data_IF_417955469675
#
_entry.id   IF_417955469675
#
_cell.length_a   1.000
_cell.length_b   1.000
_cell.length_c   1.000
_cell.angle_alpha   90.00
_cell.angle_beta   90.00
_cell.angle_gamma   90.00
#
_symmetry.space_group_name_H-M   'P 1'
#
loop_
_entity.id
_entity.type
_entity.pdbx_description
1 polymer ?
#
# COMPACT_ATOMS: atom_id res chain seq x y z
N UNK A 1 1.72 17.15 -10.28
CA UNK A 1 1.61 17.23 -8.89
C UNK A 1 2.44 16.49 -8.01
N UNK A 2 3.81 16.57 -7.49
CA UNK A 2 4.58 16.12 -6.81
C UNK A 2 4.32 15.51 -5.30
N UNK A 3 3.78 16.58 -4.47
CA UNK A 3 3.09 16.16 -3.40
C UNK A 3 2.75 14.96 -3.02
N UNK A 4 1.37 14.53 -4.30
CA UNK A 4 0.73 13.68 -3.52
C UNK A 4 2.16 12.12 -3.81
N UNK A 5 2.43 12.10 -5.05
CA UNK A 5 3.46 10.78 -4.75
C UNK A 5 4.47 10.52 -3.91
N UNK A 6 5.03 11.21 -2.85
CA UNK A 6 5.73 10.55 -1.79
C UNK A 6 4.57 10.14 -1.14
N UNK A 7 3.23 11.07 -0.65
CA UNK A 7 2.69 9.96 0.33
C UNK A 7 2.42 9.05 0.34
N UNK A 8 1.82 8.48 -1.22
CA UNK A 8 1.09 7.45 -1.94
C UNK A 8 2.66 6.39 -1.74
N UNK A 9 3.70 6.78 -2.44
CA UNK A 9 4.88 5.63 -1.88
C UNK A 9 4.91 5.06 -0.29
N UNK A 10 4.69 6.48 0.74
CA UNK A 10 4.80 5.99 1.61
C UNK A 10 4.02 4.73 2.34
N UNK A 11 2.44 4.97 2.05
CA UNK A 11 1.55 4.37 2.17
C UNK A 11 1.45 2.56 1.42
N UNK A 12 2.19 2.99 0.23
CA UNK A 12 2.42 1.31 -0.23
C UNK A 12 3.61 0.36 0.45
N UNK A 13 4.23 1.67 0.89
CA UNK A 13 5.62 0.90 1.60
C UNK A 13 5.10 0.23 3.01
N UNK A 14 4.77 0.99 4.18
CA UNK A 14 3.73 0.84 4.67
C UNK A 14 2.65 -0.51 4.63
N UNK A 15 1.97 -0.27 3.60
CA UNK A 15 1.65 -1.67 3.62
C UNK A 15 2.27 -3.04 2.99
N UNK A 16 3.47 -2.75 2.35
CA UNK A 16 4.04 -3.81 2.19
C UNK A 16 4.74 -4.38 3.51
N UNK A 17 5.18 -3.53 4.88
CA UNK A 17 5.54 -3.94 5.53
C UNK A 17 4.53 -4.81 6.39
N UNK A 18 3.17 -4.30 6.83
CA UNK A 18 1.57 -5.25 7.10
C UNK A 18 1.84 -6.13 6.07
N UNK A 19 1.82 -6.73 5.14
CA UNK A 19 1.66 -7.50 3.84
C UNK A 19 3.15 -8.42 4.49
N UNK A 20 3.64 -8.26 4.80
CA UNK A 20 5.51 -9.51 5.02
C UNK A 20 5.63 -9.55 6.44
N UNK A 21 4.67 -8.25 7.38
CA UNK A 21 5.02 -8.76 9.03
C UNK A 21 6.25 -7.99 9.54
N UNK A 22 6.92 -7.21 8.42
CA UNK A 22 8.57 -6.31 9.09
C UNK A 22 8.30 -5.09 9.76
N UNK A 23 9.02 -5.97 10.92
CA UNK A 23 8.92 -4.86 12.26
C UNK A 23 7.23 -4.07 12.87
N UNK A 24 6.53 -5.14 11.93
CA UNK A 24 5.39 -4.81 12.24
C UNK A 24 4.34 -6.19 12.39
N UNK A 25 3.18 -6.58 13.24
CA UNK A 25 2.22 -8.05 13.07
C UNK A 25 1.97 -7.75 11.86
N UNK A 26 1.93 -8.57 10.51
CA UNK A 26 1.24 -9.22 9.62
C UNK A 26 -0.08 -9.11 10.03
N UNK A 27 -0.65 -7.96 8.88
CA UNK A 27 -2.00 -7.80 8.71
C UNK A 27 -2.19 -7.37 7.60
N UNK A 28 -2.78 -8.08 6.87
CA UNK A 28 -3.18 -8.34 5.26
C UNK A 28 -4.59 -7.24 5.04
N UNK A 29 -5.45 -6.91 6.07
CA UNK A 29 -6.48 -6.01 5.86
C UNK A 29 -6.16 -4.36 5.97
N UNK A 30 -4.65 -4.62 6.75
CA UNK A 30 -4.60 -3.07 7.02
C UNK A 30 -3.41 -2.67 5.76
N UNK A 31 -3.00 -3.65 5.30
CA UNK A 31 -2.07 -3.81 3.94
C UNK A 31 -2.98 -3.44 2.88
N UNK A 32 -4.00 -4.05 2.55
CA UNK A 32 -5.12 -3.64 1.72
C UNK A 32 -5.66 -2.29 1.60
N UNK A 33 -6.01 -1.59 3.33
CA UNK A 33 -6.41 0.00 3.32
C UNK A 33 -5.01 0.54 3.16
N UNK A 34 -4.25 0.30 3.08
CA UNK A 34 -2.97 1.30 2.87
C UNK A 34 -2.61 1.48 1.20
N UNK A 35 -2.77 -0.09 0.50
CA UNK A 35 -2.58 -0.05 -0.91
C UNK A 35 -3.74 0.72 -1.78
N UNK A 36 -4.99 0.65 -0.86
CA UNK A 36 -6.14 1.44 -1.35
C UNK A 36 -5.84 2.87 -1.61
N UNK A 37 -5.42 3.25 -0.25
CA UNK A 37 -4.84 5.11 -0.22
C UNK A 37 -4.11 4.97 -1.18
N UNK A 38 -3.07 4.89 -1.08
CA UNK A 38 -1.85 4.94 -2.29
C UNK A 38 -2.79 4.92 -4.14
N UNK A 39 -2.84 3.69 -4.39
CA UNK A 39 -3.38 3.81 -5.62
C UNK A 39 -4.79 4.53 -5.88
N UNK A 40 -5.58 5.25 -4.63
CA UNK A 40 -6.50 6.54 -5.05
C UNK A 40 -5.76 7.57 -5.83
N UNK A 41 -4.27 7.57 -4.90
CA UNK A 41 -3.50 8.62 -5.41
C UNK A 41 -2.63 9.05 -6.62
N UNK A 42 -2.94 7.80 -7.28
CA UNK A 42 -2.53 7.36 -9.11
C UNK A 42 -1.05 6.22 -8.90
N UNK A 43 -0.43 5.48 -7.17
CA UNK A 43 0.23 5.02 -7.66
C UNK A 43 -0.14 3.43 -7.71
N UNK A 44 0.56 3.08 -8.84
CA UNK A 44 0.17 1.54 -9.82
C UNK A 44 0.56 0.73 -9.22
N UNK A 45 1.99 0.24 -8.34
CA UNK A 45 2.65 -0.54 -7.67
C UNK A 45 1.39 -1.03 -6.63
N UNK A 46 0.62 -0.03 -5.68
CA UNK A 46 -0.34 -0.37 -4.77
C UNK A 46 -1.56 -0.58 -5.60
N UNK A 47 -1.92 -0.47 -6.68
CA UNK A 47 -2.75 -1.05 -7.64
C UNK A 47 -2.66 -2.55 -7.54
N UNK A 48 -1.44 -2.81 -8.45
CA UNK A 48 -0.56 -4.53 -8.32
C UNK A 48 -0.72 -5.06 -6.98
N UNK A 49 -0.68 -4.43 -6.03
CA UNK A 49 -0.32 -5.00 -4.89
C UNK A 49 -1.38 -5.49 -4.42
N UNK A 50 -2.75 -4.61 -4.36
CA UNK A 50 -4.32 -4.82 -4.12
C UNK A 50 -4.62 -6.32 -4.93
N UNK A 51 -4.29 -6.35 -6.29
CA UNK A 51 -4.68 -7.22 -7.36
C UNK A 51 -4.26 -8.71 -6.59
N UNK A 52 -2.56 -8.43 -6.21
CA UNK A 52 -2.18 -10.18 -5.50
C UNK A 52 -2.55 -10.05 -4.35
N UNK A 53 -3.16 -9.64 -3.89
CA UNK A 53 -4.25 -9.42 -2.04
C UNK A 53 -5.87 -10.00 -2.59
N UNK A 54 -6.42 -10.23 -3.86
CA UNK A 54 -7.47 -10.42 -4.24
C UNK A 54 -8.20 -9.43 -4.23
N UNK A 55 -8.52 -8.31 -4.09
CA UNK A 55 -9.62 -7.08 -4.08
C UNK A 55 -9.05 -6.75 -5.73
#
# INVERSE_FOLDING_TARGET
MAANQGDAAAQYNLGVCYYNGEGVTQNKAEAARLFKLAAAQGDENAKNALKKLGY
#
